data_IF_303125059291
#
_entry.id   IF_303125059291
#
_cell.length_a   1.000
_cell.length_b   1.000
_cell.length_c   1.000
_cell.angle_alpha   90.00
_cell.angle_beta   90.00
_cell.angle_gamma   90.00
#
_symmetry.space_group_name_H-M   'P 1'
#
loop_
_entity.id
_entity.type
_entity.pdbx_description
1 polymer ?
#
# COMPACT_ATOMS: atom_id res chain seq x y z
N UNK A 1 -13.36 -33.81 -38.03
CA UNK A 1 -12.37 -32.58 -38.27
C UNK A 1 -10.63 -32.86 -38.26
N UNK A 2 -9.74 -32.41 -39.23
CA UNK A 2 -8.89 -32.93 -39.12
C UNK A 2 -7.81 -31.48 -37.74
N UNK A 3 -7.19 -31.78 -37.32
CA UNK A 3 -6.44 -30.79 -36.32
C UNK A 3 -5.88 -29.45 -36.84
N UNK A 4 -5.76 -29.93 -37.74
CA UNK A 4 -4.75 -28.46 -38.52
C UNK A 4 -6.04 -27.47 -39.07
N UNK A 5 -7.18 -28.00 -39.85
CA UNK A 5 -8.16 -27.14 -39.95
C UNK A 5 -8.82 -26.41 -39.39
N UNK A 6 -9.00 -27.00 -37.82
CA UNK A 6 -9.24 -26.42 -36.42
C UNK A 6 -8.34 -25.26 -36.26
N UNK A 7 -7.32 -25.75 -35.52
CA UNK A 7 -6.08 -24.11 -35.62
C UNK A 7 -6.18 -23.01 -36.57
N UNK A 8 -6.32 -23.10 -38.12
CA UNK A 8 -6.01 -22.55 -38.65
C UNK A 8 -7.59 -21.30 -38.89
N UNK A 9 -8.69 -22.03 -38.81
CA UNK A 9 -9.81 -21.45 -38.42
C UNK A 9 -10.16 -20.44 -36.93
N UNK A 10 -9.14 -20.90 -35.66
CA UNK A 10 -9.26 -20.02 -34.93
C UNK A 10 -8.12 -19.21 -34.55
N UNK A 11 -7.00 -19.21 -35.32
CA UNK A 11 -6.07 -18.14 -35.20
C UNK A 11 -6.74 -16.68 -36.42
N UNK A 12 -7.34 -17.04 -37.50
CA UNK A 12 -7.66 -15.78 -38.07
C UNK A 12 -9.25 -15.50 -37.21
N UNK A 13 -9.54 -15.86 -36.50
CA UNK A 13 -10.79 -15.37 -35.84
C UNK A 13 -9.87 -14.65 -34.58
N UNK A 14 -9.36 -15.23 -33.79
CA UNK A 14 -8.67 -13.70 -32.96
C UNK A 14 -7.73 -12.67 -33.66
N UNK A 15 -7.42 -12.37 -34.54
CA UNK A 15 -6.72 -11.29 -35.07
C UNK A 15 -7.58 -10.45 -35.11
N UNK A 16 -8.74 -10.43 -35.41
CA UNK A 16 -10.24 -9.12 -35.21
C UNK A 16 -10.85 -8.78 -34.12
N UNK A 17 -9.74 -9.55 -32.52
CA UNK A 17 -10.43 -8.83 -31.56
C UNK A 17 -9.43 -7.71 -31.39
N UNK A 18 -9.40 -6.53 -31.70
CA UNK A 18 -8.90 -5.61 -32.28
C UNK A 18 -7.82 -5.27 -30.71
N UNK A 19 -6.66 -4.27 -30.81
CA UNK A 19 -6.04 -3.33 -29.58
C UNK A 19 -7.20 -2.52 -29.77
N UNK A 20 -7.96 -2.88 -28.41
CA UNK A 20 -8.76 -2.10 -27.61
C UNK A 20 -7.41 -1.40 -26.79
N UNK A 21 -6.67 -0.28 -27.46
CA UNK A 21 -5.81 0.47 -26.42
C UNK A 21 -6.83 0.28 -25.04
N UNK A 22 -5.92 -0.55 -23.82
CA UNK A 22 -5.94 -0.60 -22.63
C UNK A 22 -6.05 1.25 -22.52
N UNK A 23 -6.69 2.03 -22.60
CA UNK A 23 -6.71 3.80 -22.45
C UNK A 23 -6.33 3.23 -20.96
N UNK A 24 -4.99 3.72 -20.30
CA UNK A 24 -5.23 3.56 -18.64
C UNK A 24 -5.98 4.07 -18.20
N UNK A 25 -6.85 3.45 -17.61
CA UNK A 25 -7.67 3.78 -16.43
C UNK A 25 -7.56 4.94 -16.17
N UNK A 26 -8.32 6.01 -16.38
CA UNK A 26 -7.89 7.65 -16.13
C UNK A 26 -8.24 7.92 -14.97
N UNK A 27 -6.81 8.11 -13.71
CA UNK A 27 -6.81 8.91 -12.55
C UNK A 27 -8.32 9.13 -11.57
N UNK A 28 -8.47 8.13 -10.65
CA UNK A 28 -10.30 8.43 -10.33
C UNK A 28 -10.28 9.76 -9.92
N UNK A 29 -11.21 10.27 -9.97
CA UNK A 29 -11.49 11.51 -9.02
C UNK A 29 -11.06 11.30 -7.35
N UNK A 30 -10.40 11.79 -6.11
CA UNK A 30 -10.08 12.00 -5.49
C UNK A 30 -11.32 11.50 -4.63
N UNK A 31 -10.99 10.75 -3.27
CA UNK A 31 -12.68 10.56 -2.43
C UNK A 31 -12.52 11.76 -1.57
N UNK A 32 -13.96 12.27 -1.44
CA UNK A 32 -14.05 13.40 -0.52
C UNK A 32 -13.65 13.28 1.24
N UNK A 33 -13.29 11.59 1.67
CA UNK A 33 -12.94 11.42 2.68
C UNK A 33 -11.19 11.48 2.56
N UNK A 34 -10.65 10.89 3.33
CA UNK A 34 -9.44 10.51 3.87
C UNK A 34 -8.80 9.15 3.66
N UNK A 35 -9.74 8.26 3.02
CA UNK A 35 -9.02 7.11 3.18
C UNK A 35 -7.86 6.23 3.36
N UNK A 36 -7.48 5.67 4.04
CA UNK A 36 -5.69 5.32 4.06
C UNK A 36 -6.48 3.64 4.30
N UNK A 37 -5.89 2.92 2.84
CA UNK A 37 -5.61 1.69 2.86
C UNK A 37 -4.45 0.81 3.53
N UNK A 38 -4.00 -0.07 3.90
CA UNK A 38 -2.95 -0.46 4.32
C UNK A 38 -1.74 -1.23 2.84
N UNK A 39 -0.59 -1.31 3.18
CA UNK A 39 0.08 -2.25 2.68
C UNK A 39 -0.68 -3.47 2.48
N UNK A 40 0.01 -4.15 1.37
CA UNK A 40 -0.91 -5.84 1.45
C UNK A 40 -2.39 -5.68 1.04
N UNK A 41 -3.40 -5.13 0.70
CA UNK A 41 -4.76 -4.71 0.61
C UNK A 41 -4.59 -4.58 -1.00
N UNK A 42 -3.59 -4.20 -1.71
CA UNK A 42 -3.44 -4.15 -3.21
C UNK A 42 -2.64 -4.85 -3.60
N UNK A 43 -1.68 -5.72 -2.86
CA UNK A 43 -0.26 -6.42 -3.67
C UNK A 43 -0.28 -6.94 -4.95
N UNK A 44 -1.00 -7.23 -5.41
CA UNK A 44 -1.20 -7.30 -7.00
C UNK A 44 -1.36 -6.49 -7.60
N UNK A 45 -2.33 -5.59 -7.69
CA UNK A 45 -2.63 -4.57 -8.02
C UNK A 45 -0.97 -4.00 -7.96
N UNK A 46 -0.16 -3.51 -7.58
CA UNK A 46 0.94 -2.91 -7.17
C UNK A 46 2.02 -3.43 -7.52
N UNK A 47 1.88 -5.15 -8.26
CA UNK A 47 3.14 -5.67 -8.78
C UNK A 47 3.52 -6.42 -7.87
N UNK A 48 3.11 -6.76 -6.67
CA UNK A 48 3.49 -7.35 -5.26
C UNK A 48 4.95 -6.51 -4.64
N UNK A 49 5.05 -4.80 -5.14
CA UNK A 49 5.83 -4.03 -4.75
C UNK A 49 5.20 -2.79 -3.97
N UNK A 50 5.57 -2.47 -2.76
CA UNK A 50 4.92 -1.14 -1.76
C UNK A 50 4.91 -0.08 -2.43
N UNK A 51 5.68 0.20 -3.11
CA UNK A 51 5.70 1.70 -4.12
C UNK A 51 4.50 1.54 -5.44
N UNK A 52 4.32 0.35 -5.51
CA UNK A 52 3.27 -0.06 -6.64
C UNK A 52 2.07 -0.11 -6.04
N UNK A 53 1.90 -0.29 -4.78
CA UNK A 53 0.39 -0.20 -4.30
C UNK A 53 0.20 0.89 -3.43
N UNK A 54 1.32 2.23 -3.40
CA UNK A 54 1.17 3.39 -3.25
C UNK A 54 0.42 4.07 -4.70
N UNK A 55 0.80 4.18 -5.91
CA UNK A 55 0.81 4.50 -6.98
C UNK A 55 -0.76 3.99 -7.23
N UNK A 56 -1.12 2.75 -7.05
CA UNK A 56 -2.48 1.97 -7.37
C UNK A 56 -3.44 2.93 -6.74
N UNK A 57 -3.31 3.05 -5.06
CA UNK A 57 -3.49 3.58 -4.20
C UNK A 57 -4.02 5.20 -4.76
N UNK A 58 -2.78 5.82 -5.28
CA UNK A 58 -3.15 7.20 -6.19
C UNK A 58 -4.22 7.51 -7.12
N UNK A 59 -3.99 6.38 -8.21
CA UNK A 59 -4.48 6.27 -9.39
C UNK A 59 -5.86 6.01 -9.04
N UNK A 60 -6.19 5.07 -7.80
CA UNK A 60 -7.85 4.85 -7.26
C UNK A 60 -8.39 5.63 -6.58
N UNK A 61 -7.82 7.00 -6.49
CA UNK A 61 -8.38 8.09 -5.24
C UNK A 61 -8.15 8.46 -4.10
N UNK A 62 -7.52 7.34 -3.22
CA UNK A 62 -6.63 7.65 -2.32
C UNK A 62 -6.15 8.70 -1.91
N UNK A 63 -5.77 9.45 -0.84
CA UNK A 63 -4.99 10.29 -0.97
C UNK A 63 -4.20 10.49 0.60
N UNK A 64 -4.22 9.16 1.42
CA UNK A 64 -3.61 8.86 2.52
C UNK A 64 -2.99 7.21 2.57
N UNK A 65 -2.05 6.38 3.45
CA UNK A 65 -1.92 5.52 3.20
C UNK A 65 -2.10 5.27 5.10
N UNK A 66 -2.38 3.86 5.84
CA UNK A 66 -1.96 3.48 7.30
C UNK A 66 -0.38 2.40 6.78
N UNK A 67 -0.06 2.58 7.78
CA UNK A 67 0.85 1.43 7.67
C UNK A 67 1.43 1.39 9.76
N UNK A 68 0.92 0.47 10.16
CA UNK A 68 1.40 0.32 11.84
C UNK A 68 2.44 -0.31 11.61
N UNK A 69 3.67 -0.94 10.59
CA UNK A 69 4.69 -1.51 10.50
C UNK A 69 5.84 -0.02 10.52
N UNK A 70 5.28 1.08 9.77
CA UNK A 70 6.36 1.92 9.69
C UNK A 70 7.73 2.28 10.54
N UNK A 71 7.04 2.38 11.75
CA UNK A 71 8.22 2.47 13.15
C UNK A 71 9.59 1.48 12.75
N UNK A 72 9.40 0.07 12.64
CA UNK A 72 10.30 -0.62 12.75
C UNK A 72 10.82 -0.90 10.71
N UNK A 73 10.24 0.18 10.08
CA UNK A 73 11.05 -0.03 8.71
C UNK A 73 12.47 0.52 8.61
N UNK A 74 13.32 -0.34 7.96
CA UNK A 74 14.74 0.33 7.61
C UNK A 74 14.07 1.86 6.84
N UNK A 75 15.16 2.50 7.58
CA UNK A 75 15.20 4.78 7.62
C UNK A 75 14.73 4.12 6.04
N UNK A 76 16.30 3.92 4.92
CA UNK A 76 16.12 4.10 3.67
C UNK A 76 14.78 3.85 3.10
N UNK A 77 13.96 2.47 3.46
CA UNK A 77 12.26 2.20 3.31
C UNK A 77 11.73 3.43 3.47
N UNK A 78 11.84 3.72 4.89
CA UNK A 78 10.74 4.50 5.51
C UNK A 78 10.63 6.24 4.21
N UNK A 79 12.21 6.86 4.02
CA UNK A 79 12.43 7.72 3.06
C UNK A 79 11.67 7.26 1.43
N UNK A 80 12.14 6.00 0.92
CA UNK A 80 11.28 5.83 -0.42
C UNK A 80 9.53 6.00 0.13
N UNK A 81 9.28 5.80 0.74
CA UNK A 81 8.09 5.55 0.85
C UNK A 81 7.50 6.69 1.38
N UNK A 82 7.78 7.48 1.97
CA UNK A 82 7.84 9.27 2.09
C UNK A 82 7.98 9.77 0.65
N UNK A 83 8.72 10.15 0.24
CA UNK A 83 9.32 10.23 -1.26
C UNK A 83 7.93 9.76 -2.31
N UNK A 84 7.58 9.01 -2.60
CA UNK A 84 6.43 8.37 -3.27
C UNK A 84 5.29 9.43 -3.03
N UNK A 85 5.03 9.07 -1.71
CA UNK A 85 3.74 9.67 -1.28
C UNK A 85 3.67 11.06 -1.52
N UNK A 86 4.89 11.58 -1.07
CA UNK A 86 4.99 13.35 -1.50
C UNK A 86 4.86 13.26 -3.27
N UNK A 87 5.37 12.24 -3.89
CA UNK A 87 5.18 12.55 -5.56
C UNK A 87 3.29 12.20 -5.88
N UNK A 88 3.00 11.37 -5.11
CA UNK A 88 1.31 11.38 -5.74
C UNK A 88 0.52 12.49 -4.92
N UNK A 89 0.99 13.22 -3.76
CA UNK A 89 0.23 14.03 -3.46
C UNK A 89 -0.42 13.38 -1.91
N UNK A 90 0.29 12.11 -1.69
CA UNK A 90 -0.34 11.14 -0.73
C UNK A 90 0.02 11.78 0.73
N UNK A 91 -0.88 11.96 1.53
CA UNK A 91 -0.07 12.27 3.42
C UNK A 91 0.02 10.20 3.84
N UNK A 92 1.19 10.11 5.05
CA UNK A 92 0.84 9.48 5.87
C UNK A 92 -0.44 9.91 6.66
N UNK A 93 -1.31 8.62 6.84
CA UNK A 93 -2.60 8.03 8.12
C UNK A 93 -1.64 8.05 9.38
N UNK A 94 -2.26 7.05 10.12
CA UNK A 94 -1.99 6.27 11.30
C UNK A 94 -0.87 5.28 11.18
N UNK A 95 -0.20 5.03 12.09
CA UNK A 95 0.82 4.28 12.32
C UNK A 95 1.02 3.81 13.73
N UNK A 96 1.36 2.30 14.16
CA UNK A 96 1.78 2.48 15.53
C UNK A 96 3.18 2.90 15.80
N UNK A 97 3.32 3.56 16.89
CA UNK A 97 4.32 4.44 17.13
C UNK A 97 5.20 3.83 18.40
N UNK A 98 4.75 2.55 19.05
CA UNK A 98 4.95 1.85 20.31
C UNK A 98 4.78 0.62 19.97
N UNK A 99 5.68 -0.47 21.17
CA UNK A 99 5.65 -1.72 20.92
C UNK A 99 4.05 -1.61 21.58
N UNK A 100 3.09 -3.06 20.85
CA UNK A 100 1.85 -3.58 21.48
C UNK A 100 2.01 -4.81 22.19
N UNK A 101 1.70 -4.91 23.17
CA UNK A 101 2.25 -6.26 24.07
C UNK A 101 0.58 -6.53 24.15
N UNK A 102 0.43 -8.02 23.56
CA UNK A 102 -0.90 -8.59 22.94
C UNK A 102 -1.37 -9.24 24.46
N UNK A 103 -0.34 -9.99 25.66
CA UNK A 103 -0.62 -10.80 26.04
C UNK A 103 -0.28 -10.30 27.72
N UNK A 104 -0.13 -9.09 27.99
CA UNK A 104 0.50 -8.36 29.37
C UNK A 104 0.25 -7.15 29.15
N UNK A 105 -0.41 -6.88 30.46
CA UNK A 105 -0.85 -5.13 30.53
C UNK A 105 0.40 -4.48 30.69
N UNK A 106 0.40 -3.45 29.77
CA UNK A 106 1.96 -2.74 29.80
C UNK A 106 1.78 -1.56 29.78
N UNK A 107 0.40 -0.45 29.72
CA UNK A 107 -0.08 0.87 30.01
C UNK A 107 -0.69 1.65 30.76
N UNK A 108 -1.74 0.05 32.15
CA UNK A 108 -2.55 0.47 32.77
C UNK A 108 -1.68 -0.22 34.06
N UNK A 109 -0.65 -1.22 34.31
CA UNK A 109 0.27 -1.85 35.35
C UNK A 109 0.54 -1.23 36.09
N UNK A 110 1.46 0.12 36.21
CA UNK A 110 1.89 1.48 36.79
C UNK A 110 3.81 0.80 37.07
N UNK A 111 3.52 -0.31 36.12
CA UNK A 111 5.13 -0.17 35.94
C UNK A 111 5.83 0.84 35.10
N UNK A 112 6.88 1.65 35.90
CA UNK A 112 7.66 2.36 35.75
C UNK A 112 8.46 2.36 34.35
N UNK A 113 9.25 0.82 34.49
CA UNK A 113 9.49 0.89 33.16
C UNK A 113 9.25 0.25 32.03
N UNK A 114 8.37 -0.10 31.97
CA UNK A 114 7.13 -0.11 30.72
C UNK A 114 6.82 1.54 30.08
N UNK A 115 6.70 2.39 31.41
CA UNK A 115 6.19 3.49 30.59
C UNK A 115 7.02 4.30 30.25
N UNK A 116 8.64 4.47 30.61
CA UNK A 116 9.26 4.58 30.16
C UNK A 116 9.82 4.34 28.96
N UNK A 117 9.92 2.80 28.41
CA UNK A 117 9.39 2.32 27.14
C UNK A 117 8.55 2.85 26.12
N UNK A 118 7.41 2.83 26.41
CA UNK A 118 6.67 3.73 25.77
C UNK A 118 6.89 5.15 25.59
N UNK A 119 7.29 5.95 26.19
CA UNK A 119 7.27 7.35 26.64
C UNK A 119 9.10 7.37 25.18
N UNK A 120 9.97 6.56 25.48
CA UNK A 120 10.95 6.35 24.37
C UNK A 120 10.35 6.14 22.96
N UNK A 121 9.70 5.23 23.13
CA UNK A 121 9.59 4.81 21.37
C UNK A 121 8.60 5.84 20.91
N UNK A 122 7.78 6.58 21.41
CA UNK A 122 6.86 7.63 21.30
C UNK A 122 7.90 8.71 20.77
N UNK A 123 9.02 9.33 21.85
CA UNK A 123 9.87 10.48 20.99
C UNK A 123 10.42 9.78 19.84
N UNK A 124 10.63 8.44 19.91
CA UNK A 124 11.44 8.36 18.86
C UNK A 124 11.03 7.65 17.63
N UNK A 125 9.50 8.09 17.79
CA UNK A 125 8.93 7.65 16.50
C UNK A 125 8.02 9.10 15.66
N UNK A 126 8.75 9.88 16.37
CA UNK A 126 8.02 11.61 15.91
C UNK A 126 9.53 12.55 15.33
N UNK A 127 10.50 12.05 15.97
CA UNK A 127 11.86 12.83 15.21
C UNK A 127 12.37 11.65 14.40
#
# INVERSE_FOLDING_TARGET
>A
MKRRDFLATTLAAGAALGTKELSGAKPREPFSLDYAPHFGMFRQNGGGELLGELRFMAEQGFRSLEDNGMRGRPVDEQERIASEMSRLGMRMGVFVAHTIYWNEPNLAGGDEARRDEFLNEIRSSVE
#
